data_IF_721286358258
#
_entry.id   IF_721286358258
#
_cell.length_a   1.000
_cell.length_b   1.000
_cell.length_c   1.000
_cell.angle_alpha   90.00
_cell.angle_beta   90.00
_cell.angle_gamma   90.00
#
_symmetry.space_group_name_H-M   'P 1'
#
loop_
_entity.id
_entity.type
_entity.pdbx_description
1 polymer ?
#
# COMPACT_ATOMS: atom_id res chain seq x y z
N UNK A 1 -11.49 21.62 -17.08
CA UNK A 1 -10.08 22.16 -16.24
C UNK A 1 -11.32 21.69 -14.43
N UNK A 2 -11.05 20.83 -13.79
CA UNK A 2 -11.46 20.78 -12.53
C UNK A 2 -11.28 22.00 -11.52
N UNK A 3 -12.19 22.49 -10.78
CA UNK A 3 -11.27 23.58 -9.84
C UNK A 3 -10.34 23.09 -8.94
N UNK A 4 -9.88 23.87 -8.52
CA UNK A 4 -8.70 24.01 -8.02
C UNK A 4 -9.19 23.69 -6.23
N UNK A 5 -8.03 23.12 -5.37
CA UNK A 5 -8.07 22.32 -4.03
C UNK A 5 -8.58 23.54 -3.34
N UNK A 6 -9.35 23.99 -1.98
CA UNK A 6 -9.31 25.05 -1.24
C UNK A 6 -8.62 25.03 -0.71
N UNK A 7 -7.89 26.07 0.12
CA UNK A 7 -7.60 26.06 1.38
C UNK A 7 -8.26 26.33 2.77
N UNK A 8 -7.43 26.13 3.83
CA UNK A 8 -8.30 26.19 5.38
C UNK A 8 -8.99 27.24 5.27
N UNK A 9 -9.16 28.61 4.42
CA UNK A 9 -9.82 29.67 4.42
C UNK A 9 -10.99 29.69 3.54
N UNK A 10 -11.35 28.39 2.83
CA UNK A 10 -12.05 28.33 1.58
C UNK A 10 -12.02 29.01 0.38
N UNK A 11 -10.71 29.62 0.25
CA UNK A 11 -10.25 30.29 -1.34
C UNK A 11 -10.23 29.25 -1.84
N UNK A 12 -10.31 29.17 -2.97
CA UNK A 12 -9.94 28.59 -4.38
C UNK A 12 -8.28 28.35 -4.59
N UNK A 13 -7.94 27.58 -4.34
CA UNK A 13 -6.31 27.77 -4.95
C UNK A 13 -6.29 27.51 -6.72
N UNK A 14 -5.17 27.72 -7.35
CA UNK A 14 -4.60 27.38 -8.71
C UNK A 14 -3.98 26.15 -8.48
N UNK A 15 -3.85 25.30 -8.94
CA UNK A 15 -3.64 23.75 -10.01
C UNK A 15 -1.87 24.40 -10.63
N UNK A 16 -0.97 24.37 -9.30
CA UNK A 16 0.22 24.34 -10.02
C UNK A 16 0.86 22.94 -9.81
N UNK A 17 1.54 22.68 -11.11
CA UNK A 17 2.43 21.95 -11.23
C UNK A 17 3.44 21.13 -10.21
N UNK A 18 3.36 20.23 -9.67
CA UNK A 18 4.43 19.70 -7.93
C UNK A 18 5.46 19.21 -9.19
N UNK A 19 7.27 19.75 -8.31
CA UNK A 19 7.92 20.03 -9.00
C UNK A 19 8.37 17.90 -8.57
N UNK A 20 9.17 17.03 -9.45
CA UNK A 20 9.92 16.28 -8.87
C UNK A 20 11.09 16.20 -7.56
N UNK A 21 11.49 17.31 -7.58
CA UNK A 21 11.88 17.63 -6.38
C UNK A 21 11.46 17.86 -5.35
N UNK A 22 9.78 18.71 -5.17
CA UNK A 22 8.74 18.74 -4.03
C UNK A 22 8.22 17.34 -3.49
N UNK A 23 7.89 16.19 -4.30
CA UNK A 23 7.57 15.46 -4.23
C UNK A 23 8.84 13.79 -3.28
N UNK A 24 9.84 14.54 -4.25
CA UNK A 24 10.53 13.37 -3.42
C UNK A 24 11.38 13.89 -2.31
N UNK A 25 11.01 15.20 -1.65
CA UNK A 25 11.01 15.77 -0.31
C UNK A 25 10.41 15.47 0.45
N UNK A 26 8.73 15.47 -0.15
CA UNK A 26 7.91 14.69 0.65
C UNK A 26 7.67 13.31 1.17
N UNK A 27 8.94 12.16 0.23
CA UNK A 27 8.61 11.03 0.57
C UNK A 27 10.20 11.06 1.35
N UNK A 28 11.01 11.54 0.99
CA UNK A 28 12.30 11.91 2.14
C UNK A 28 11.43 12.12 3.10
N UNK A 29 10.69 12.89 4.08
CA UNK A 29 10.40 13.30 5.02
C UNK A 29 9.13 12.25 5.64
N UNK A 30 8.53 11.72 4.98
CA UNK A 30 8.20 10.30 5.25
C UNK A 30 8.91 9.12 5.78
N UNK A 31 9.76 8.60 4.76
CA UNK A 31 10.80 7.84 5.52
C UNK A 31 11.56 8.17 6.87
N UNK A 32 11.84 9.42 6.74
CA UNK A 32 12.34 10.63 7.93
C UNK A 32 11.56 10.16 9.40
N UNK A 33 10.41 9.88 9.22
CA UNK A 33 9.61 10.34 10.12
C UNK A 33 9.02 8.17 10.76
N UNK A 34 9.31 8.16 9.85
CA UNK A 34 9.61 6.10 9.71
C UNK A 34 10.61 5.90 10.84
N UNK A 35 11.32 6.19 10.08
CA UNK A 35 12.81 6.29 10.87
C UNK A 35 13.08 7.17 12.69
N UNK A 36 12.16 7.87 12.99
CA UNK A 36 12.43 8.58 14.26
C UNK A 36 11.18 7.73 15.39
N UNK A 37 10.51 6.50 14.18
CA UNK A 37 9.12 5.71 15.03
C UNK A 37 8.24 6.91 15.13
N UNK A 38 8.11 8.14 14.56
CA UNK A 38 6.98 8.45 14.55
C UNK A 38 5.38 8.42 14.35
N UNK A 39 4.89 7.31 14.88
CA UNK A 39 4.42 6.55 14.73
C UNK A 39 2.81 7.13 15.51
N UNK A 40 1.68 7.87 15.44
CA UNK A 40 0.81 8.18 16.16
C UNK A 40 1.15 9.56 17.05
N UNK A 41 2.63 10.05 16.32
CA UNK A 41 2.63 11.95 16.94
C UNK A 41 1.88 12.51 16.07
N UNK A 42 1.27 13.88 16.40
CA UNK A 42 0.73 14.65 15.56
C UNK A 42 1.50 15.61 14.61
N UNK A 43 1.35 15.74 13.24
CA UNK A 43 2.13 16.28 12.35
C UNK A 43 2.68 17.68 12.97
N UNK A 44 1.98 18.20 13.88
CA UNK A 44 2.39 20.00 14.52
C UNK A 44 3.56 19.42 15.25
N UNK A 45 3.32 18.06 15.87
CA UNK A 45 4.62 18.01 16.86
C UNK A 45 5.86 17.27 16.24
N UNK A 46 5.51 17.37 14.79
CA UNK A 46 7.30 16.75 14.33
C UNK A 46 7.86 17.97 13.19
N UNK A 47 6.95 18.85 13.38
CA UNK A 47 7.64 20.29 13.27
C UNK A 47 7.89 21.44 14.32
N UNK A 48 7.49 20.97 15.22
CA UNK A 48 8.30 22.03 16.76
C UNK A 48 8.96 22.24 17.26
N UNK A 49 9.34 23.58 16.99
CA UNK A 49 10.85 23.92 17.50
C UNK A 49 11.55 23.78 18.57
N UNK A 50 10.93 22.92 19.97
CA UNK A 50 11.66 22.66 20.99
C UNK A 50 12.14 21.23 20.66
N UNK A 51 11.25 20.12 19.97
CA UNK A 51 11.51 18.80 20.22
C UNK A 51 12.89 18.40 19.38
N UNK A 52 13.76 19.37 19.12
CA UNK A 52 15.11 19.40 18.42
C UNK A 52 15.31 18.42 17.22
N UNK A 53 14.18 18.35 16.65
CA UNK A 53 13.86 17.94 15.05
C UNK A 53 14.08 18.88 14.21
N UNK A 54 14.58 19.73 13.98
CA UNK A 54 14.43 21.17 13.17
C UNK A 54 15.16 20.61 11.54
N UNK A 55 15.22 19.28 11.11
CA UNK A 55 15.37 18.84 9.92
C UNK A 55 14.16 18.89 9.42
N UNK A 56 12.85 18.34 10.32
CA UNK A 56 11.49 18.58 9.11
C UNK A 56 10.81 20.16 8.79
N UNK A 57 11.59 21.08 9.55
CA UNK A 57 11.60 22.37 9.10
C UNK A 57 12.37 22.95 8.34
N UNK A 58 13.51 22.23 8.00
CA UNK A 58 14.66 22.81 7.27
C UNK A 58 14.13 22.59 5.96
N UNK A 59 13.76 21.25 5.52
CA UNK A 59 13.00 20.20 4.16
C UNK A 59 11.68 20.73 3.77
N UNK A 60 10.82 21.08 4.39
CA UNK A 60 9.66 21.61 4.04
C UNK A 60 8.84 22.33 4.98
N UNK A 61 8.17 23.27 4.78
CA UNK A 61 6.99 24.14 5.55
C UNK A 61 6.31 22.82 5.76
N UNK A 62 5.14 22.80 7.62
CA UNK A 62 4.31 22.20 7.57
C UNK A 62 3.23 22.37 6.85
N UNK A 63 2.96 23.37 6.41
CA UNK A 63 2.01 23.69 5.37
C UNK A 63 1.92 22.93 4.00
N UNK A 64 2.72 22.74 3.59
CA UNK A 64 3.01 22.31 2.15
C UNK A 64 3.18 20.60 2.46
N UNK A 65 3.41 20.01 3.34
CA UNK A 65 3.05 18.55 3.75
C UNK A 65 1.57 18.15 3.71
N UNK A 66 1.12 19.19 4.75
CA UNK A 66 -0.10 19.10 5.08
C UNK A 66 -1.24 19.06 3.45
N UNK A 67 -0.70 20.44 2.66
CA UNK A 67 -1.53 20.42 1.27
C UNK A 67 -1.04 18.83 0.44
N UNK A 68 0.21 18.78 0.22
CA UNK A 68 0.75 17.68 -0.42
C UNK A 68 -0.42 16.21 -0.06
N UNK A 69 -0.13 16.01 1.32
CA UNK A 69 -0.99 14.45 2.06
C UNK A 69 -2.11 14.35 1.49
N UNK A 70 -3.00 16.00 1.21
CA UNK A 70 -4.08 15.42 0.91
C UNK A 70 -4.66 15.44 -0.70
N UNK A 71 -3.62 16.55 -1.31
CA UNK A 71 -3.96 16.38 -2.69
C UNK A 71 -3.35 15.11 -3.92
N UNK A 72 -2.19 14.34 -2.79
CA UNK A 72 -1.51 13.27 -3.64
C UNK A 72 -2.80 12.58 -4.18
N UNK A 73 -2.23 11.64 -5.54
CA UNK A 73 -3.72 10.69 -6.19
C UNK A 73 -2.53 10.34 -6.89
N UNK A 74 -3.17 8.79 -7.33
CA UNK A 74 -2.61 7.73 -7.70
C UNK A 74 -3.57 7.56 -9.13
N UNK A 75 -4.47 8.29 -9.74
CA UNK A 75 -4.91 7.74 -10.69
C UNK A 75 -5.62 8.70 -11.13
N UNK A 76 -5.79 8.28 -12.51
CA UNK A 76 -6.39 9.74 -13.35
C UNK A 76 -8.16 9.72 -13.22
N UNK A 77 -8.73 10.56 -12.80
CA UNK A 77 -10.21 10.86 -12.44
C UNK A 77 -10.83 10.09 -13.98
N UNK A 78 -10.21 10.92 -15.17
CA UNK A 78 -10.71 10.54 -16.30
C UNK A 78 -10.85 8.55 -17.11
N UNK A 79 -9.69 8.22 -16.62
CA UNK A 79 -9.71 6.70 -17.12
C UNK A 79 -10.07 5.76 -16.33
N UNK A 80 -10.51 6.73 -15.05
CA UNK A 80 -10.69 5.41 -13.63
C UNK A 80 -12.09 4.53 -14.62
N UNK A 81 -12.94 5.17 -15.59
CA UNK A 81 -14.07 4.35 -15.98
C UNK A 81 -13.80 2.88 -16.54
N UNK A 82 -12.40 2.64 -17.63
CA UNK A 82 -12.06 1.75 -18.08
C UNK A 82 -10.72 0.52 -17.53
N UNK A 83 -10.29 1.21 -16.62
CA UNK A 83 -9.36 0.25 -15.59
C UNK A 83 -9.67 -0.67 -14.71
N UNK A 84 -11.05 -0.92 -14.59
CA UNK A 84 -11.70 -1.89 -13.53
C UNK A 84 -11.54 -3.57 -13.26
N UNK A 85 -10.46 -3.65 -14.03
CA UNK A 85 -10.24 -5.36 -14.59
C UNK A 85 -8.89 -5.21 -14.16
N UNK A 86 -8.40 -6.78 -13.39
CA UNK A 86 -7.42 -7.41 -13.06
C UNK A 86 -6.41 -7.06 -12.00
N UNK A 87 -5.98 -7.48 -11.09
CA UNK A 87 -5.98 -9.19 -10.76
C UNK A 87 -5.15 -9.30 -9.19
N UNK A 88 -5.22 -10.30 -8.32
CA UNK A 88 -5.27 -9.78 -7.06
C UNK A 88 -4.23 -11.03 -6.75
N UNK A 89 -3.99 -10.59 -5.23
CA UNK A 89 -3.02 -11.43 -4.28
C UNK A 89 -1.91 -12.73 -3.95
N UNK A 90 -1.04 -12.61 -3.02
CA UNK A 90 0.37 -13.42 -2.63
C UNK A 90 0.06 -13.95 -1.19
N UNK A 91 0.92 -14.19 -0.45
CA UNK A 91 1.02 -14.36 1.45
C UNK A 91 0.74 -12.84 2.21
N UNK A 92 0.28 -13.50 3.34
CA UNK A 92 -0.39 -11.98 3.67
C UNK A 92 0.70 -11.43 4.62
N UNK A 93 1.01 -10.07 3.99
CA UNK A 93 1.83 -9.14 5.15
C UNK A 93 0.87 -8.38 5.68
N UNK A 94 0.34 -8.03 6.96
CA UNK A 94 -0.25 -7.35 7.74
C UNK A 94 -0.01 -5.64 7.70
N UNK A 95 -0.58 -5.27 7.16
CA UNK A 95 -0.83 -3.75 7.26
C UNK A 95 -1.90 -3.10 7.90
N UNK A 96 -2.01 -3.00 9.33
CA UNK A 96 -3.35 -2.50 9.89
C UNK A 96 -2.80 -1.05 10.25
N UNK A 97 -3.26 -0.13 9.14
CA UNK A 97 -4.21 1.16 9.31
C UNK A 97 -5.20 1.32 8.55
N UNK A 98 -6.65 1.07 8.25
CA UNK A 98 -7.15 2.05 7.45
C UNK A 98 -8.56 1.96 8.51
N UNK A 99 -8.45 3.39 8.99
CA UNK A 99 -9.46 3.98 9.42
C UNK A 99 -10.48 4.80 8.49
N UNK A 100 -10.68 4.46 7.33
CA UNK A 100 -11.69 5.11 6.58
C UNK A 100 -12.36 3.94 5.85
N UNK A 101 -13.72 4.18 5.08
CA UNK A 101 -14.01 3.02 4.56
C UNK A 101 -13.83 2.71 3.06
N UNK A 102 -12.96 1.45 3.21
CA UNK A 102 -12.53 0.90 1.87
C UNK A 102 -13.16 -0.26 1.94
N UNK A 103 -13.91 -0.53 0.41
CA UNK A 103 -14.45 -1.48 0.11
C UNK A 103 -14.03 -2.92 0.18
N UNK A 104 -12.31 -3.01 0.49
CA UNK A 104 -12.10 -4.25 -0.10
C UNK A 104 -11.10 -4.36 1.25
N UNK A 105 -11.58 -3.45 2.79
CA UNK A 105 -10.97 -3.57 4.06
C UNK A 105 -11.41 -5.15 4.73
N UNK A 106 -10.59 -5.79 4.87
CA UNK A 106 -10.57 -7.33 6.19
C UNK A 106 -10.72 -7.33 7.36
N UNK A 107 -11.52 -7.92 7.82
CA UNK A 107 -11.47 -8.36 9.51
C UNK A 107 -11.07 -9.35 9.19
N UNK A 108 -9.17 -8.85 10.24
CA UNK A 108 -8.10 -9.91 10.13
C UNK A 108 -8.43 -9.74 12.07
N UNK A 109 -8.45 -11.22 12.92
CA UNK A 109 -8.83 -11.42 13.97
C UNK A 109 -7.58 -10.54 15.04
N UNK A 110 -6.45 -11.36 14.15
CA UNK A 110 -4.74 -10.96 14.33
C UNK A 110 -3.83 -9.87 14.45
N UNK A 111 -4.88 -8.64 14.01
CA UNK A 111 -4.38 -7.51 14.26
C UNK A 111 -5.03 -7.07 15.61
N UNK A 112 -4.34 -5.74 16.03
CA UNK A 112 -4.54 -4.97 16.88
C UNK A 112 -5.80 -3.89 16.70
N UNK A 113 -5.66 -3.39 15.22
CA UNK A 113 -6.78 -2.78 14.65
C UNK A 113 -7.72 -3.52 13.82
N UNK A 114 -7.76 -4.79 14.44
CA UNK A 114 -8.81 -5.78 13.83
C UNK A 114 -9.09 -5.57 12.50
N UNK A 115 -9.51 -4.44 11.21
CA UNK A 115 -9.46 -4.28 10.00
C UNK A 115 -8.42 -3.41 9.79
N UNK A 116 -8.44 -4.25 8.24
CA UNK A 116 -7.02 -3.82 7.02
C UNK A 116 -7.29 -4.08 6.05
N UNK A 117 -6.01 -3.53 5.20
CA UNK A 117 -5.84 -3.63 3.67
C UNK A 117 -4.93 -5.21 4.08
N UNK A 118 -5.48 -6.62 3.68
CA UNK A 118 -5.04 -7.43 3.51
C UNK A 118 -4.19 -7.69 2.10
N UNK A 119 -2.41 -7.22 1.97
CA UNK A 119 -1.52 -7.54 1.36
C UNK A 119 -1.11 -8.73 1.32
N UNK A 120 -0.79 -9.32 0.23
CA UNK A 120 -0.03 -10.58 0.37
C UNK A 120 1.25 -10.33 -0.60
N UNK A 121 2.34 -10.89 -0.29
CA UNK A 121 3.57 -10.75 -0.60
C UNK A 121 4.20 -11.90 -0.80
N UNK A 122 5.57 -12.37 -1.64
CA UNK A 122 6.10 -13.27 -1.60
C UNK A 122 7.81 -12.57 -1.33
N UNK A 123 8.79 -13.49 -0.70
CA UNK A 123 9.85 -12.75 -0.32
C UNK A 123 10.54 -13.90 -0.11
N UNK A 124 12.17 -13.88 -0.30
CA UNK A 124 13.31 -14.73 0.24
C UNK A 124 13.75 -14.42 1.95
N UNK A 125 13.31 -15.42 2.59
CA UNK A 125 13.29 -15.18 3.80
C UNK A 125 14.91 -15.08 4.92
N UNK A 126 15.95 -15.34 3.94
CA UNK A 126 17.41 -14.29 4.10
C UNK A 126 17.20 -13.30 3.73
N UNK A 127 17.32 -12.65 2.79
CA UNK A 127 17.35 -11.53 2.85
C UNK A 127 16.22 -10.28 2.93
N UNK A 128 14.91 -10.75 3.37
CA UNK A 128 13.56 -10.74 3.31
C UNK A 128 13.27 -9.44 2.27
N UNK A 129 13.92 -10.02 1.37
CA UNK A 129 13.59 -8.72 -0.05
C UNK A 129 12.25 -9.65 -0.64
N UNK A 130 11.16 -8.84 -0.74
CA UNK A 130 9.71 -9.19 -1.49
C UNK A 130 9.83 -8.97 -3.15
N UNK A 131 10.16 -10.39 -3.85
CA UNK A 131 9.77 -10.43 -4.91
C UNK A 131 8.56 -9.97 -5.45
N UNK A 132 7.52 -9.95 -5.12
CA UNK A 132 6.23 -9.77 -5.48
C UNK A 132 5.31 -9.36 -4.18
N UNK A 133 4.48 -8.18 -4.85
CA UNK A 133 3.13 -7.71 -3.79
C UNK A 133 1.89 -8.30 -4.73
N UNK A 134 0.90 -8.15 -3.97
CA UNK A 134 -0.23 -8.55 -4.75
C UNK A 134 -1.45 -7.96 -3.22
N UNK A 135 -2.92 -7.05 -4.05
CA UNK A 135 -3.63 -6.79 -3.41
C UNK A 135 -4.59 -7.41 -3.09
N UNK A 136 -5.55 -7.93 -2.05
CA UNK A 136 -6.32 -8.68 -1.55
C UNK A 136 -7.71 -7.74 -1.92
N UNK A 137 -8.43 -7.94 -2.58
CA UNK A 137 -9.71 -6.81 -2.28
C UNK A 137 -10.92 -7.61 -2.36
N UNK A 138 -10.51 -8.66 -1.62
CA UNK A 138 -12.16 -9.15 -1.10
C UNK A 138 -12.47 -10.59 -2.54
N UNK A 139 -14.27 -10.58 -2.42
CA UNK A 139 -15.23 -11.13 -3.38
C UNK A 139 -15.80 -9.59 -3.95
N UNK A 140 -15.87 -9.46 -5.12
CA UNK A 140 -16.86 -8.34 -6.05
C UNK A 140 -18.48 -8.68 -5.64
N UNK A 141 -19.05 -8.10 -5.57
CA UNK A 141 -20.79 -8.29 -5.55
C UNK A 141 -21.30 -8.73 -6.45
N UNK A 142 -21.77 -9.54 -6.05
CA UNK A 142 -22.30 -10.86 -7.07
C UNK A 142 -21.76 -12.00 -7.80
N UNK A 143 -20.33 -11.96 -7.30
CA UNK A 143 -19.18 -13.26 -8.01
C UNK A 143 -19.64 -14.37 -7.11
N UNK A 144 -19.53 -15.85 -7.58
CA UNK A 144 -19.19 -16.40 -7.16
C UNK A 144 -17.98 -16.84 -5.70
N UNK A 145 -17.84 -17.60 -4.84
CA UNK A 145 -16.54 -17.66 -4.16
C UNK A 145 -15.22 -18.21 -4.99
N UNK A 146 -14.23 -17.47 -5.14
CA UNK A 146 -12.98 -18.28 -6.01
C UNK A 146 -12.89 -19.47 -5.81
N UNK A 147 -12.87 -20.37 -6.59
CA UNK A 147 -12.45 -21.88 -6.12
C UNK A 147 -10.55 -21.45 -6.34
N UNK A 148 -10.15 -22.42 -5.63
CA UNK A 148 -8.78 -22.18 -5.88
C UNK A 148 -7.77 -21.24 -6.03
N UNK A 149 -8.61 -20.57 -5.43
CA UNK A 149 -7.63 -19.40 -5.20
C UNK A 149 -6.18 -19.20 -4.18
N UNK A 150 -5.94 -19.96 -3.27
CA UNK A 150 -4.10 -20.40 -3.25
C UNK A 150 -3.44 -20.55 -4.04
N UNK A 151 -4.14 -22.19 -5.27
CA UNK A 151 -3.23 -22.36 -6.00
C UNK A 151 -2.88 -21.45 -6.73
N UNK A 152 -3.91 -20.04 -7.37
CA UNK A 152 -3.86 -19.28 -8.62
C UNK A 152 -2.65 -18.15 -8.28
N UNK A 153 -2.90 -17.62 -7.09
CA UNK A 153 -1.85 -17.21 -6.53
C UNK A 153 -0.39 -17.54 -6.45
N UNK A 154 0.01 -18.76 -5.98
CA UNK A 154 1.00 -19.42 -5.84
C UNK A 154 2.02 -19.25 -6.98
N UNK A 155 1.18 -19.86 -8.44
CA UNK A 155 1.82 -19.83 -9.68
C UNK A 155 1.88 -18.22 -10.19
N UNK A 156 0.89 -16.98 -10.16
CA UNK A 156 1.10 -15.86 -10.39
C UNK A 156 2.94 -15.32 -10.29
N UNK A 157 2.94 -15.83 -8.74
CA UNK A 157 3.77 -14.88 -8.34
C UNK A 157 5.42 -15.36 -8.28
N UNK A 158 5.30 -16.93 -8.07
CA UNK A 158 6.69 -17.55 -8.30
C UNK A 158 6.24 -17.80 -10.41
N UNK A 159 5.97 -16.48 -10.79
CA UNK A 159 5.95 -17.16 -12.47
C UNK A 159 7.37 -16.35 -12.58
N UNK A 160 8.30 -17.23 -13.78
CA UNK A 160 9.21 -16.74 -13.85
C UNK A 160 9.83 -17.48 -12.74
N UNK A 161 9.97 -17.73 -11.54
CA UNK A 161 10.95 -18.31 -10.46
C UNK A 161 11.11 -20.22 -11.10
N UNK A 162 12.50 -20.36 -11.36
CA UNK A 162 12.68 -21.76 -11.11
C UNK A 162 13.82 -22.06 -10.30
N UNK A 163 13.65 -23.30 -9.44
CA UNK A 163 14.55 -24.18 -8.97
C UNK A 163 14.92 -23.77 -7.39
N UNK A 164 13.53 -23.11 -6.77
CA UNK A 164 13.33 -22.80 -5.68
C UNK A 164 12.34 -23.43 -5.00
N UNK A 165 12.68 -23.64 -3.51
CA UNK A 165 11.70 -24.53 -2.96
C UNK A 165 10.47 -23.37 -2.25
N UNK A 166 9.07 -23.76 -2.79
CA UNK A 166 8.28 -22.24 -2.14
C UNK A 166 7.75 -23.11 -0.79
N UNK A 167 8.02 -22.51 0.00
CA UNK A 167 7.03 -22.56 1.31
C UNK A 167 5.70 -21.21 1.49
N UNK A 168 4.71 -21.96 1.93
CA UNK A 168 3.45 -21.12 2.27
C UNK A 168 2.51 -21.57 3.42
N UNK A 169 2.05 -20.86 3.71
CA UNK A 169 0.96 -21.46 4.79
C UNK A 169 -0.43 -22.46 4.28
N UNK A 170 -0.90 -23.04 5.27
CA UNK A 170 -2.08 -23.75 4.84
C UNK A 170 -2.75 -23.81 4.27
N UNK A 171 -3.40 -22.11 4.06
CA UNK A 171 -4.52 -21.39 2.88
C UNK A 171 -4.24 -21.49 1.46
N UNK A 172 -2.34 -21.81 1.25
CA UNK A 172 -2.21 -21.77 -0.03
C UNK A 172 -1.74 -23.27 -0.19
N UNK A 173 -1.49 -24.20 0.52
CA UNK A 173 -1.21 -25.61 0.25
C UNK A 173 -2.34 -26.45 -0.30
N UNK A 174 -2.07 -27.09 -1.30
CA UNK A 174 -2.84 -27.91 -2.29
C UNK A 174 -2.44 -29.10 -3.15
N UNK A 175 -2.95 -30.35 -2.99
CA UNK A 175 -2.04 -31.37 -3.69
C UNK A 175 -1.93 -31.03 -5.27
N UNK A 176 -2.68 -30.30 -5.83
CA UNK A 176 -2.77 -29.82 -7.29
C UNK A 176 -1.83 -28.78 -7.20
N UNK A 177 -1.79 -27.94 -6.47
CA UNK A 177 -0.38 -27.00 -6.58
C UNK A 177 1.18 -27.96 -6.60
N UNK A 178 0.92 -28.40 -5.55
CA UNK A 178 2.21 -29.34 -5.47
C UNK A 178 2.75 -29.53 -7.15
N UNK A 179 1.54 -30.82 -7.42
CA UNK A 179 2.10 -31.24 -8.73
C UNK A 179 1.94 -30.49 -9.81
N UNK A 180 1.60 -29.46 -10.01
CA UNK A 180 1.75 -28.03 -10.89
C UNK A 180 3.37 -27.26 -10.16
N UNK A 181 3.98 -27.10 -9.69
CA UNK A 181 5.13 -26.60 -8.86
C UNK A 181 6.21 -27.51 -9.43
N UNK A 182 5.80 -29.23 -9.09
CA UNK A 182 7.35 -29.97 -9.90
C UNK A 182 7.33 -30.11 -11.06
N UNK A 183 6.26 -30.29 -11.72
CA UNK A 183 6.51 -30.05 -13.64
C UNK A 183 7.27 -28.80 -13.84
N UNK A 184 6.92 -28.02 -13.11
CA UNK A 184 7.50 -26.76 -13.84
C UNK A 184 9.18 -26.26 -13.35
N UNK A 185 9.58 -26.92 -12.33
CA UNK A 185 11.25 -27.09 -11.88
C UNK A 185 12.16 -27.27 -12.75
#
# INVERSE_FOLDING_TARGET
>A
MSPGPRDLQGTRLRWSVIGKLELSVYFGILILAGGYRSKGESTESLWDTETRRTIFHAIMALKNFKILSRILRFDDPQTRNQSARKSNWLQSVKYGINRGHCPFGQYIPSIPARIGIKIWAAFDPVSSYTWNMQIYTGKLSGDNPEKNQGERVVLEMFHGLRGHNIACDNVFTSYSLKQKTLHKN
#
